data_IF_107136055196
#
_entry.id   IF_107136055196
#
_cell.length_a   1.000
_cell.length_b   1.000
_cell.length_c   1.000
_cell.angle_alpha   90.00
_cell.angle_beta   90.00
_cell.angle_gamma   90.00
#
_symmetry.space_group_name_H-M   'P 1'
#
loop_
_entity.id
_entity.type
_entity.pdbx_description
1 polymer ?
#
# COMPACT_ATOMS: atom_id res chain seq x y z
N UNK A 1 -2.17 -0.54 -9.04
CA UNK A 1 -2.93 -1.07 -9.83
C UNK A 1 -3.61 -2.37 -9.01
N UNK A 2 -4.79 -2.57 -8.87
CA UNK A 2 -5.64 -3.62 -8.63
C UNK A 2 -5.32 -4.94 -9.61
N UNK A 3 -4.35 -5.41 -9.57
CA UNK A 3 -4.13 -6.27 -10.89
C UNK A 3 -4.43 -7.77 -10.74
N UNK A 4 -6.30 -7.94 -10.65
CA UNK A 4 -6.57 -9.26 -10.55
C UNK A 4 -6.68 -9.07 -12.59
N UNK A 5 -6.47 -10.30 -12.71
CA UNK A 5 -6.88 -11.00 -14.75
C UNK A 5 -7.65 -10.53 -14.86
N UNK A 6 -8.85 -10.65 -14.05
CA UNK A 6 -10.22 -10.63 -14.32
C UNK A 6 -10.86 -8.86 -13.52
N UNK A 7 -10.02 -7.94 -13.29
CA UNK A 7 -10.61 -6.62 -12.73
C UNK A 7 -11.11 -5.64 -14.49
N UNK A 8 -10.59 -6.22 -15.04
CA UNK A 8 -11.23 -5.74 -16.53
C UNK A 8 -12.53 -5.90 -16.98
N UNK A 9 -13.31 -6.80 -16.20
CA UNK A 9 -14.88 -7.25 -16.30
C UNK A 9 -15.37 -6.16 -15.43
N UNK A 10 -15.33 -5.89 -14.23
CA UNK A 10 -15.87 -4.94 -13.30
C UNK A 10 -15.84 -3.38 -14.05
N UNK A 11 -15.17 -3.10 -15.26
CA UNK A 11 -15.76 -1.86 -16.29
C UNK A 11 -16.42 -1.68 -17.01
N UNK A 12 -17.12 -3.43 -17.14
CA UNK A 12 -18.26 -3.27 -18.05
C UNK A 12 -19.35 -2.91 -17.73
N UNK A 13 -20.20 -2.79 -18.53
CA UNK A 13 -21.99 -1.81 -18.22
C UNK A 13 -22.77 -3.35 -17.23
N UNK A 14 -22.02 -3.93 -17.16
CA UNK A 14 -22.69 -5.07 -15.91
C UNK A 14 -21.72 -5.32 -14.93
N UNK A 15 -20.52 -5.08 -14.82
CA UNK A 15 -19.94 -5.24 -13.82
C UNK A 15 -20.24 -5.59 -12.39
N UNK A 16 -20.90 -4.26 -11.95
CA UNK A 16 -20.91 -4.31 -10.79
C UNK A 16 -22.26 -5.72 -10.36
N UNK A 17 -23.30 -6.07 -11.28
CA UNK A 17 -23.88 -6.44 -11.35
C UNK A 17 -23.30 -8.06 -11.09
N UNK A 18 -22.15 -8.65 -12.00
CA UNK A 18 -21.68 -9.75 -11.88
C UNK A 18 -20.60 -9.96 -11.14
N UNK A 19 -20.09 -8.55 -10.24
CA UNK A 19 -19.67 -8.70 -9.18
C UNK A 19 -19.97 -8.54 -7.55
N UNK A 20 -21.26 -8.50 -7.77
CA UNK A 20 -22.60 -9.15 -6.83
C UNK A 20 -22.89 -10.20 -6.88
N UNK A 21 -23.16 -10.65 -7.63
CA UNK A 21 -23.53 -11.76 -8.14
C UNK A 21 -22.16 -13.19 -7.68
N UNK A 22 -20.88 -12.80 -8.23
CA UNK A 22 -19.51 -13.84 -7.90
C UNK A 22 -19.19 -13.33 -6.39
N UNK A 23 -19.76 -12.52 -5.93
CA UNK A 23 -19.25 -12.14 -4.05
C UNK A 23 -20.36 -12.49 -3.35
N UNK A 24 -21.53 -12.64 -3.99
CA UNK A 24 -22.55 -13.04 -2.38
C UNK A 24 -23.16 -12.25 -1.78
N UNK A 25 -22.39 -10.81 -2.24
CA UNK A 25 -23.11 -9.65 -1.29
C UNK A 25 -22.91 -8.36 -1.69
N UNK A 26 -23.62 -7.49 -1.52
CA UNK A 26 -23.17 -6.17 -2.08
C UNK A 26 -22.27 -5.40 -1.14
N UNK A 27 -21.57 -5.69 -0.28
CA UNK A 27 -20.55 -5.59 0.57
C UNK A 27 -19.42 -5.73 0.65
N UNK A 28 -18.20 -5.77 0.49
CA UNK A 28 -16.86 -6.67 0.73
C UNK A 28 -16.57 -6.02 2.22
N UNK A 29 -16.33 -7.07 3.46
CA UNK A 29 -15.88 -7.87 4.67
C UNK A 29 -14.18 -8.10 4.72
N UNK A 30 -14.01 -7.12 5.41
CA UNK A 30 -12.93 -7.22 5.70
C UNK A 30 -12.53 -8.88 6.74
N UNK A 31 -11.53 -9.56 6.46
CA UNK A 31 -11.03 -10.92 7.37
C UNK A 31 -10.48 -10.10 8.56
N UNK A 32 -9.94 -9.00 8.36
CA UNK A 32 -9.26 -8.65 9.79
C UNK A 32 -9.81 -8.02 10.81
N UNK A 33 -10.24 -8.91 12.02
CA UNK A 33 -10.95 -8.68 13.08
C UNK A 33 -10.58 -8.10 14.51
N UNK A 34 -9.05 -7.48 14.32
CA UNK A 34 -8.48 -7.21 15.33
C UNK A 34 -9.06 -5.89 15.94
N UNK A 35 -8.93 -5.23 16.92
CA UNK A 35 -9.62 -4.04 17.58
C UNK A 35 -8.99 -2.96 16.94
N UNK A 36 -7.64 -3.32 17.18
CA UNK A 36 -6.45 -2.30 16.60
C UNK A 36 -6.92 -2.23 15.23
N UNK A 37 -7.06 -2.81 14.28
CA UNK A 37 -7.25 -2.58 12.60
C UNK A 37 -9.02 -1.86 12.62
N UNK A 38 -9.63 -2.02 13.42
CA UNK A 38 -11.15 -1.64 13.56
C UNK A 38 -11.31 -0.32 13.83
N UNK A 39 -10.08 0.49 14.82
CA UNK A 39 -9.98 1.74 14.92
C UNK A 39 -9.39 2.45 13.66
N UNK A 40 -8.99 1.92 12.69
CA UNK A 40 -8.22 2.89 11.72
C UNK A 40 -8.80 2.43 10.30
N UNK A 41 -9.80 0.95 9.91
CA UNK A 41 -9.84 0.64 9.12
C UNK A 41 -11.61 0.55 9.03
N UNK A 42 -12.30 0.80 8.07
CA UNK A 42 -13.53 0.22 8.21
C UNK A 42 -13.24 -1.21 7.42
N UNK A 43 -14.27 -1.80 8.66
CA UNK A 43 -14.73 -3.31 8.68
C UNK A 43 -15.23 -4.10 7.48
N UNK A 44 -16.39 -3.03 6.40
CA UNK A 44 -16.65 -3.62 5.10
C UNK A 44 -17.18 -2.41 4.18
N UNK A 45 -17.00 -2.46 3.51
CA UNK A 45 -16.72 -0.81 2.41
C UNK A 45 -18.35 -2.11 1.04
N UNK A 46 -19.19 -0.72 0.15
CA UNK A 46 -19.36 -1.14 -0.86
C UNK A 46 -19.39 -1.76 -1.83
N UNK A 47 -19.11 -2.81 -2.64
CA UNK A 47 -18.38 -3.66 -3.63
C UNK A 47 -18.96 -2.43 -4.58
N UNK A 48 -19.82 -1.26 -4.81
CA UNK A 48 -19.26 -0.40 -6.24
C UNK A 48 -18.60 0.20 -5.84
N UNK A 49 -17.95 1.24 -4.30
CA UNK A 49 -16.45 1.41 -4.60
C UNK A 49 -15.55 0.42 -4.88
N UNK A 50 -15.40 -0.67 -5.32
CA UNK A 50 -14.20 -1.41 -5.63
C UNK A 50 -14.46 -1.36 -7.42
N UNK A 51 -15.37 -0.98 -7.62
CA UNK A 51 -15.77 -0.54 -9.23
C UNK A 51 -15.38 0.45 -9.73
N UNK A 52 -15.63 1.39 -8.38
CA UNK A 52 -15.39 2.80 -8.99
C UNK A 52 -13.66 2.90 -8.78
N UNK A 53 -13.21 1.98 -8.00
CA UNK A 53 -11.90 2.36 -7.83
C UNK A 53 -11.01 2.08 -9.54
N UNK A 54 -11.66 0.63 -9.87
CA UNK A 54 -11.09 0.35 -10.67
C UNK A 54 -10.96 0.89 -12.07
N UNK A 55 -12.43 1.69 -12.75
CA UNK A 55 -12.62 2.69 -13.44
C UNK A 55 -11.67 3.87 -13.16
N UNK A 56 -11.81 4.31 -11.39
CA UNK A 56 -10.44 5.02 -11.78
C UNK A 56 -9.07 4.85 -11.75
N UNK A 57 -8.76 3.61 -11.62
CA UNK A 57 -7.32 3.13 -12.30
C UNK A 57 -7.02 3.21 -13.28
N UNK A 58 -7.88 2.45 -14.33
CA UNK A 58 -7.79 2.48 -15.79
C UNK A 58 -8.29 3.50 -16.33
N UNK A 59 -8.53 4.73 -16.10
CA UNK A 59 -8.54 5.94 -16.76
C UNK A 59 -7.45 6.79 -16.24
N UNK A 60 -7.05 6.53 -14.31
CA UNK A 60 -5.95 7.59 -14.72
C UNK A 60 -4.48 6.98 -14.62
N UNK A 61 -4.06 5.55 -14.42
CA UNK A 61 -3.23 5.02 -14.26
C UNK A 61 -2.26 4.70 -15.30
N UNK A 62 -2.31 5.40 -16.34
CA UNK A 62 -1.84 5.58 -17.80
C UNK A 62 -0.17 5.97 -17.99
N UNK A 63 0.00 5.54 -19.04
CA UNK A 63 1.87 6.06 -19.68
C UNK A 63 1.60 7.96 -19.68
N UNK A 64 0.40 8.39 -20.33
CA UNK A 64 0.74 9.60 -20.52
C UNK A 64 -0.10 10.56 -19.05
N UNK A 65 0.10 9.73 -18.02
CA UNK A 65 -0.41 10.49 -16.89
C UNK A 65 0.94 10.39 -16.02
N UNK A 66 1.61 9.15 -16.23
CA UNK A 66 3.07 8.79 -15.45
C UNK A 66 4.17 9.77 -16.36
N UNK A 67 4.16 9.79 -17.22
CA UNK A 67 5.09 10.97 -18.44
C UNK A 67 5.35 12.75 -17.88
N UNK A 68 4.08 13.17 -17.21
CA UNK A 68 3.77 14.09 -16.89
C UNK A 68 4.17 14.50 -15.26
N UNK A 69 5.04 13.27 -14.47
CA UNK A 69 5.82 13.40 -13.21
C UNK A 69 6.76 13.31 -13.01
N UNK A 70 7.42 14.67 -12.52
CA UNK A 70 8.86 15.04 -13.06
C UNK A 70 9.24 15.65 -11.92
N UNK A 71 8.64 15.34 -10.51
CA UNK A 71 8.81 15.73 -9.35
C UNK A 71 10.28 14.41 -8.57
N UNK A 72 10.76 14.44 -7.76
CA UNK A 72 11.49 13.30 -7.17
C UNK A 72 10.52 12.10 -6.55
N UNK A 73 11.23 11.24 -6.84
CA UNK A 73 10.05 10.02 -6.67
C UNK A 73 11.04 9.14 -6.04
N UNK A 74 10.09 8.65 -4.87
CA UNK A 74 10.68 7.34 -4.16
C UNK A 74 9.45 6.31 -4.05
N UNK A 75 9.70 5.17 -4.96
CA UNK A 75 8.89 4.09 -4.91
C UNK A 75 9.40 2.72 -4.16
N UNK A 76 8.43 2.85 -2.58
CA UNK A 76 8.56 1.69 -1.47
C UNK A 76 7.56 0.58 -2.45
N UNK A 77 7.83 -1.17 -2.43
CA UNK A 77 6.86 -1.90 -2.68
C UNK A 77 7.35 -2.93 -1.29
N UNK A 78 6.27 -4.02 -1.51
CA UNK A 78 6.36 -5.22 -0.64
C UNK A 78 6.97 -6.26 -1.84
N UNK A 79 7.99 -6.69 -1.47
CA UNK A 79 8.83 -7.17 -2.51
C UNK A 79 9.77 -8.65 -1.69
N UNK A 80 9.76 -9.83 -1.72
CA UNK A 80 11.08 -11.12 -1.00
C UNK A 80 11.30 -11.47 -2.00
N UNK A 81 10.44 -12.56 -2.86
CA UNK A 81 10.25 -12.82 -4.10
C UNK A 81 8.99 -13.12 -4.84
N UNK A 82 9.04 -14.49 -5.82
CA UNK A 82 7.98 -14.37 -6.57
C UNK A 82 6.38 -14.98 -5.79
N UNK A 83 6.94 -15.69 -4.91
CA UNK A 83 5.34 -16.08 -3.97
C UNK A 83 5.17 -15.09 -2.50
N UNK A 84 6.38 -14.31 -2.45
CA UNK A 84 5.90 -13.68 -0.79
C UNK A 84 6.42 -12.19 -2.09
N UNK A 85 5.19 -11.46 -1.97
CA UNK A 85 5.07 -10.20 -2.74
C UNK A 85 3.61 -9.98 -2.47
N UNK A 86 3.49 -8.63 -3.07
CA UNK A 86 2.06 -7.64 -2.59
C UNK A 86 1.21 -8.34 -3.56
N UNK A 87 0.25 -8.90 -2.65
CA UNK A 87 -1.03 -9.59 -3.15
C UNK A 87 -1.90 -8.51 -3.84
N UNK A 88 -2.05 -7.40 -3.47
CA UNK A 88 -3.16 -6.49 -3.57
C UNK A 88 -2.85 -5.81 -4.60
N UNK A 89 -1.55 -5.09 -4.85
CA UNK A 89 -1.32 -4.38 -5.78
C UNK A 89 0.10 -5.17 -7.01
N UNK A 90 -0.23 -4.92 -8.15
CA UNK A 90 0.69 -6.03 -9.20
C UNK A 90 2.26 -4.97 -9.06
N UNK A 91 3.15 -6.01 -8.20
CA UNK A 91 4.62 -5.42 -8.37
C UNK A 91 5.44 -5.06 -9.67
N UNK A 92 4.76 -6.26 -10.88
CA UNK A 92 5.44 -5.63 -12.30
C UNK A 92 4.68 -4.39 -12.37
N UNK A 93 3.37 -4.05 -12.07
CA UNK A 93 2.55 -2.92 -12.53
C UNK A 93 3.38 -1.98 -12.28
N UNK A 94 3.84 -1.83 -10.50
CA UNK A 94 4.22 -0.84 -10.14
C UNK A 94 6.12 -0.21 -10.52
N UNK A 95 6.61 -1.46 -11.13
CA UNK A 95 8.06 -1.49 -11.83
C UNK A 95 7.66 -0.47 -13.04
N UNK A 96 6.96 -1.07 -13.47
CA UNK A 96 6.52 -0.65 -14.87
C UNK A 96 6.01 1.10 -15.00
N UNK A 97 5.31 1.23 -13.89
CA UNK A 97 4.60 2.59 -13.91
C UNK A 97 5.68 3.67 -13.77
N UNK A 98 6.57 2.88 -12.59
CA UNK A 98 8.13 3.40 -12.06
C UNK A 98 8.94 3.75 -13.30
N UNK A 99 8.99 3.63 -14.16
CA UNK A 99 10.17 3.16 -15.64
C UNK A 99 9.55 4.48 -16.56
N UNK A 100 7.79 4.39 -16.54
CA UNK A 100 7.27 5.06 -17.14
C UNK A 100 7.31 7.01 -16.86
N UNK A 101 8.14 7.01 -15.41
CA UNK A 101 7.66 8.34 -14.91
C UNK A 101 7.97 9.37 -15.69
N UNK A 102 7.89 10.40 -15.74
CA UNK A 102 9.04 11.20 -16.51
C UNK A 102 9.86 12.22 -15.50
N UNK A 103 10.00 11.64 -14.36
CA UNK A 103 10.90 12.22 -13.22
C UNK A 103 12.20 11.83 -13.74
N UNK A 104 13.40 12.37 -13.81
CA UNK A 104 14.63 11.86 -14.51
C UNK A 104 15.39 10.85 -13.43
N UNK A 105 16.17 10.18 -14.31
CA UNK A 105 16.38 8.73 -13.57
C UNK A 105 17.44 8.96 -11.98
N UNK A 106 18.27 9.64 -12.32
CA UNK A 106 18.67 10.49 -11.10
C UNK A 106 17.69 11.14 -9.70
N UNK A 107 16.86 11.38 -10.25
CA UNK A 107 16.11 12.01 -9.10
C UNK A 107 14.96 11.29 -8.89
N UNK A 108 14.40 9.97 -9.03
CA UNK A 108 13.67 8.30 -8.73
C UNK A 108 14.67 7.50 -8.47
N UNK A 109 13.99 6.88 -7.06
CA UNK A 109 14.37 5.24 -6.45
C UNK A 109 13.02 4.93 -6.28
N UNK A 110 13.50 3.18 -6.44
CA UNK A 110 12.77 2.03 -6.15
C UNK A 110 13.42 1.60 -5.18
N UNK A 111 12.71 0.76 -4.12
CA UNK A 111 13.54 0.21 -3.50
C UNK A 111 12.44 -1.11 -2.92
N UNK A 112 12.66 -2.04 -2.74
CA UNK A 112 11.93 -3.12 -2.12
C UNK A 112 11.91 -3.64 -0.59
N UNK A 113 10.99 -3.93 0.00
CA UNK A 113 11.21 -4.04 1.32
C UNK A 113 10.75 -5.36 1.93
N UNK A 114 11.13 -6.43 1.96
CA UNK A 114 10.76 -7.74 1.92
C UNK A 114 10.02 -7.89 3.02
N UNK A 115 10.57 -7.84 4.36
CA UNK A 115 9.57 -7.90 5.74
C UNK A 115 8.58 -6.95 5.67
N UNK A 116 7.99 -6.17 4.72
CA UNK A 116 6.95 -5.71 5.49
C UNK A 116 5.85 -6.54 5.28
N UNK A 117 5.19 -7.59 4.17
CA UNK A 117 4.29 -8.21 4.34
C UNK A 117 3.15 -8.29 3.90
N UNK A 118 3.04 -6.58 3.53
CA UNK A 118 1.85 -6.18 2.77
C UNK A 118 2.15 -5.03 2.08
N UNK A 119 1.14 -4.26 1.68
CA UNK A 119 1.62 -3.13 0.30
C UNK A 119 0.95 -1.66 1.59
N UNK A 120 0.29 -1.78 2.35
CA UNK A 120 0.60 -0.95 3.76
C UNK A 120 1.80 -0.59 4.52
N UNK A 121 3.06 -0.16 3.66
CA UNK A 121 3.92 -0.55 4.48
C UNK A 121 4.60 0.44 5.43
N UNK A 122 4.13 1.60 5.57
CA UNK A 122 3.89 2.98 6.84
C UNK A 122 3.19 2.24 7.81
N UNK A 123 2.60 1.54 7.96
CA UNK A 123 1.55 1.05 9.64
C UNK A 123 2.15 0.20 10.07
N UNK A 124 1.85 0.29 11.32
CA UNK A 124 2.59 -1.03 12.57
C UNK A 124 1.57 -2.11 12.53
N UNK A 125 0.27 -1.68 11.89
CA UNK A 125 -0.60 -2.51 12.17
C UNK A 125 -0.65 -3.85 11.15
N UNK A 126 0.15 -2.98 10.03
CA UNK A 126 -0.07 -3.76 8.57
C UNK A 126 1.62 -4.64 8.35
N UNK A 127 2.40 -3.52 8.73
CA UNK A 127 3.79 -4.09 8.63
C UNK A 127 4.93 -4.56 9.53
N UNK A 128 5.63 -4.93 8.96
CA UNK A 128 6.70 -5.58 9.74
C UNK A 128 8.53 -5.22 9.47
N UNK A 129 7.85 -4.08 8.28
CA UNK A 129 9.03 -3.54 7.46
C UNK A 129 9.53 -1.86 7.58
N UNK A 130 8.62 -1.51 8.83
CA UNK A 130 8.37 -0.23 9.01
C UNK A 130 10.04 0.05 9.52
N UNK A 131 11.25 -0.24 9.69
CA UNK A 131 12.70 0.00 10.30
C UNK A 131 13.38 0.62 8.52
N UNK A 132 13.41 -0.68 7.46
CA UNK A 132 13.29 -0.44 6.42
C UNK A 132 12.30 0.51 5.48
N UNK A 133 11.05 1.05 5.80
CA UNK A 133 10.45 2.20 5.00
C UNK A 133 11.36 2.92 5.60
N UNK A 134 11.25 3.71 6.86
CA UNK A 134 11.99 5.30 7.22
C UNK A 134 13.77 5.35 6.67
N UNK A 135 14.27 3.87 7.21
CA UNK A 135 15.53 4.23 6.52
C UNK A 135 15.97 4.43 5.05
N UNK A 136 14.70 3.91 4.10
CA UNK A 136 14.73 4.50 2.36
C UNK A 136 14.50 5.60 2.93
N UNK A 137 12.91 6.14 3.27
CA UNK A 137 12.64 7.50 3.49
C UNK A 137 13.43 8.52 3.74
N UNK A 138 14.43 8.66 5.19
CA UNK A 138 15.40 9.01 5.48
C UNK A 138 16.22 9.72 4.67
N UNK A 139 17.10 8.34 3.60
CA UNK A 139 18.24 7.89 2.52
C UNK A 139 17.32 9.18 1.41
N UNK A 140 16.24 8.76 1.17
CA UNK A 140 15.75 9.55 -0.05
C UNK A 140 15.63 11.35 0.77
N UNK A 141 15.25 11.77 1.38
CA UNK A 141 15.13 13.25 1.72
C UNK A 141 16.31 13.37 2.05
N UNK A 142 17.64 13.15 2.55
CA UNK A 142 18.87 14.01 2.73
C UNK A 142 19.52 13.67 0.84
N UNK A 143 19.32 12.74 0.10
CA UNK A 143 20.09 12.51 -1.08
C UNK A 143 19.35 12.74 -2.12
N UNK A 144 18.16 12.53 -2.46
CA UNK A 144 17.16 13.43 -3.33
C UNK A 144 16.95 14.78 -3.72
N UNK A 145 16.50 15.22 -2.03
CA UNK A 145 15.86 16.36 -1.58
C UNK A 145 17.12 17.33 -0.98
N UNK A 146 17.83 16.81 -0.74
CA UNK A 146 19.32 17.93 0.05
C UNK A 146 18.66 18.29 1.16
N UNK A 147 17.71 17.12 2.01
CA UNK A 147 17.07 18.11 3.61
C UNK A 147 17.98 17.36 4.36
N UNK A 148 18.33 18.18 5.22
CA UNK A 148 19.59 18.38 6.62
C UNK A 148 18.29 17.96 7.53
N UNK A 149 19.09 16.54 8.11
CA UNK A 149 17.96 15.87 9.84
C UNK A 149 18.26 17.09 10.87
N UNK A 150 17.38 17.52 11.27
CA UNK A 150 17.34 17.72 12.54
C UNK A 150 18.07 17.36 13.73
N UNK A 151 19.11 17.88 14.61
CA UNK A 151 19.61 17.59 15.61
C UNK A 151 18.65 16.62 16.88
N UNK A 152 18.36 15.50 16.74
CA UNK A 152 17.39 15.32 18.41
C UNK A 152 15.93 15.00 17.64
N UNK A 153 16.01 14.89 16.76
CA UNK A 153 14.91 14.41 16.19
C UNK A 153 15.07 12.93 15.29
N UNK A 154 16.03 12.18 16.12
CA UNK A 154 15.79 10.58 16.44
C UNK A 154 14.27 10.23 16.91
N UNK A 155 13.58 9.51 15.92
CA UNK A 155 12.10 9.08 16.15
C UNK A 155 12.68 8.06 17.12
N UNK A 156 12.92 8.00 18.55
CA UNK A 156 13.07 6.34 19.43
C UNK A 156 11.65 5.91 19.25
N UNK A 157 12.39 4.75 18.20
CA UNK A 157 11.50 3.46 18.13
C UNK A 157 11.15 2.70 19.76
N UNK A 158 10.20 3.50 20.67
CA UNK A 158 10.03 2.91 21.39
C UNK A 158 9.47 1.64 21.14
N UNK A 159 9.73 0.40 20.85
CA UNK A 159 8.89 -0.67 21.27
C UNK A 159 8.49 -0.71 22.38
N UNK A 160 7.34 -0.61 22.09
CA UNK A 160 6.33 -0.74 23.34
C UNK A 160 5.70 -1.56 23.45
N UNK A 161 6.50 -2.89 24.27
CA UNK A 161 5.58 -3.98 24.84
C UNK A 161 4.76 -3.54 25.39
N UNK A 162 3.33 -3.36 25.00
CA UNK A 162 2.41 -3.58 25.56
C UNK A 162 2.28 -4.82 26.88
N UNK A 163 2.66 -4.58 27.64
CA UNK A 163 2.00 -5.79 28.37
C UNK A 163 0.59 -5.69 28.70
N UNK A 164 0.08 -6.43 28.25
CA UNK A 164 -1.26 -7.27 28.53
C UNK A 164 -1.37 -6.92 29.89
N UNK A 165 -1.36 -6.59 30.62
CA UNK A 165 -1.78 -7.29 32.23
C UNK A 165 -3.11 -8.24 32.64
N UNK A 166 -3.73 -9.25 32.18
CA UNK A 166 -4.88 -9.75 32.37
C UNK A 166 -5.23 -10.05 34.19
N UNK A 167 -5.93 -8.77 33.98
CA UNK A 167 -6.61 -8.65 35.38
C UNK A 167 -7.25 -9.56 35.87
N UNK A 168 -6.83 -9.97 36.90
CA UNK A 168 -7.27 -11.44 37.91
C UNK A 168 -8.71 -11.41 38.20
N UNK A 169 -9.88 -11.98 37.16
CA UNK A 169 -10.93 -11.72 37.47
C UNK A 169 -10.97 -12.86 38.66
N UNK A 170 -10.70 -12.76 40.19
CA UNK A 170 -11.40 -13.86 41.04
C UNK A 170 -12.92 -13.52 41.34
N UNK A 171 -13.60 -14.64 41.89
CA UNK A 171 -14.38 -15.64 42.14
C UNK A 171 -15.62 -14.68 42.35
#
# INVERSE_FOLDING_TARGET
>A
AIHNDKAWLLNKPWGLQIAGWVNGNDYIISEDTRPVYKQYWYAQYPLEAAVQLEEYLETTMMPETFEKVKQPLLLLYYYKDEVHQDSVVSVPAMLKMFDELGTPKDNKVKQAIPNAGNHVLGSYIRSKGLLGVQQAVESFMEKKLHLTKVPGSAITTTTATVQITLGDQGP
#
